data_IF_548467713094
#
_entry.id   IF_548467713094
#
_cell.length_a   1.000
_cell.length_b   1.000
_cell.length_c   1.000
_cell.angle_alpha   90.00
_cell.angle_beta   90.00
_cell.angle_gamma   90.00
#
_symmetry.space_group_name_H-M   'P 1'
#
loop_
_entity.id
_entity.type
_entity.pdbx_description
1 polymer ?
#
# COMPACT_ATOMS: atom_id res chain seq x y z
N UNK A 1 -9.65 -0.92 -2.29
CA UNK A 1 -9.37 -2.26 -0.79
C UNK A 1 -8.36 -3.28 -1.45
N UNK A 2 -8.00 -3.88 -0.01
CA UNK A 2 -6.47 -3.97 0.01
C UNK A 2 -7.16 -5.50 0.49
N UNK A 3 -7.22 -7.01 0.16
CA UNK A 3 -7.73 -8.07 0.37
C UNK A 3 -6.62 -8.65 1.34
N UNK A 4 -6.52 -9.41 2.22
CA UNK A 4 -5.50 -10.19 3.02
C UNK A 4 -5.21 -11.17 1.82
N UNK A 5 -5.81 -11.96 1.50
CA UNK A 5 -5.75 -13.14 0.62
C UNK A 5 -4.95 -13.12 -0.94
N UNK A 6 -5.12 -11.70 -1.39
CA UNK A 6 -4.37 -11.30 -2.33
C UNK A 6 -3.48 -10.56 -1.83
N UNK A 7 -2.86 -9.91 -0.96
CA UNK A 7 -1.61 -9.40 -0.63
C UNK A 7 -0.62 -10.62 0.13
N UNK A 8 -1.25 -11.89 0.65
CA UNK A 8 -0.12 -13.07 0.74
C UNK A 8 0.02 -14.00 -0.60
N UNK A 9 -0.76 -13.84 -1.91
CA UNK A 9 -0.91 -14.23 -2.89
C UNK A 9 0.52 -13.42 -3.55
N UNK A 10 0.18 -12.03 -3.47
CA UNK A 10 1.47 -11.20 -4.12
C UNK A 10 2.29 -11.13 -3.92
N UNK A 11 2.37 -11.09 -2.44
CA UNK A 11 3.84 -11.11 -1.60
C UNK A 11 4.99 -12.28 -1.26
N UNK A 12 3.80 -13.35 -1.47
CA UNK A 12 4.55 -15.04 -0.88
C UNK A 12 4.55 -14.52 0.65
N UNK A 13 4.15 -13.76 0.83
CA UNK A 13 3.81 -13.73 2.81
C UNK A 13 3.53 -14.26 3.58
N UNK A 14 4.06 -14.38 4.75
CA UNK A 14 3.36 -15.26 5.37
C UNK A 14 2.58 -14.33 7.07
N UNK A 15 1.18 -14.82 7.43
CA UNK A 15 0.45 -14.55 7.97
C UNK A 15 0.85 -15.22 9.61
N UNK A 16 1.24 -14.09 10.57
CA UNK A 16 1.16 -14.15 11.88
C UNK A 16 -0.23 -13.40 12.19
N UNK A 17 -0.06 -13.85 13.78
CA UNK A 17 -1.55 -13.30 14.31
C UNK A 17 -3.12 -13.75 14.17
N UNK A 18 -3.86 -12.75 14.60
CA UNK A 18 -5.47 -12.91 13.97
C UNK A 18 -5.62 -13.24 12.29
N UNK A 19 -6.60 -13.60 12.08
CA UNK A 19 -7.24 -13.84 10.88
C UNK A 19 -8.30 -13.03 10.41
N UNK A 20 -8.88 -12.04 11.10
CA UNK A 20 -9.26 -10.58 10.67
C UNK A 20 -9.06 -9.55 11.46
N UNK A 21 -9.23 -8.35 10.84
CA UNK A 21 -9.81 -7.88 9.98
C UNK A 21 -8.93 -8.66 8.39
N UNK A 22 -9.93 -9.13 7.16
CA UNK A 22 -9.14 -9.71 5.91
C UNK A 22 -9.32 -8.76 5.24
N UNK A 23 -9.56 -7.57 5.27
CA UNK A 23 -9.68 -6.03 4.05
C UNK A 23 -9.09 -4.92 4.83
N UNK A 24 -8.18 -4.21 4.31
CA UNK A 24 -8.25 -3.41 4.59
C UNK A 24 -8.75 -2.31 3.32
N UNK A 25 -8.86 -0.96 3.98
CA UNK A 25 -8.49 0.43 3.08
C UNK A 25 -8.01 0.84 1.63
N UNK A 26 -6.64 1.08 2.52
CA UNK A 26 -5.74 1.74 2.26
C UNK A 26 -4.43 0.94 3.23
N UNK A 27 -3.16 1.22 2.04
CA UNK A 27 -1.99 1.05 2.60
C UNK A 27 -1.65 2.53 3.57
N UNK A 28 -0.87 2.77 4.82
CA UNK A 28 -0.07 3.66 5.75
C UNK A 28 1.17 3.37 5.96
N UNK A 29 2.33 4.66 5.73
CA UNK A 29 3.67 3.57 6.29
C UNK A 29 4.05 5.24 7.24
N UNK A 30 3.15 6.04 7.33
CA UNK A 30 3.37 7.16 8.61
C UNK A 30 2.29 6.50 9.87
N UNK A 31 2.49 6.18 10.80
CA UNK A 31 1.50 5.99 12.30
C UNK A 31 0.67 7.03 12.72
N UNK A 32 1.59 7.93 12.65
CA UNK A 32 0.76 9.32 12.79
C UNK A 32 -0.55 10.13 11.91
N UNK A 33 -0.48 9.23 11.02
CA UNK A 33 -1.65 9.62 9.61
C UNK A 33 -2.25 8.33 9.57
N UNK A 34 -1.87 7.30 10.31
CA UNK A 34 -3.16 6.15 9.81
C UNK A 34 -4.43 6.85 10.55
N UNK A 35 -5.14 5.91 9.74
CA UNK A 35 -6.67 5.81 9.78
C UNK A 35 -7.03 4.21 10.54
N UNK A 36 -7.94 4.38 11.46
CA UNK A 36 -8.50 3.08 11.59
C UNK A 36 -9.19 2.06 10.49
N UNK A 37 -8.31 0.88 10.32
CA UNK A 37 -8.23 -0.25 9.61
C UNK A 37 -8.02 -0.20 8.87
N UNK A 38 -6.90 1.06 8.49
CA UNK A 38 -5.47 0.76 7.12
C UNK A 38 -4.61 -0.56 7.74
N UNK A 39 -4.28 -1.23 6.53
CA UNK A 39 -2.93 -1.61 6.65
C UNK A 39 -1.98 -0.74 6.90
N UNK A 40 -1.05 -1.19 8.15
CA UNK A 40 0.14 0.08 8.38
C UNK A 40 1.41 -1.09 7.65
N UNK A 41 2.60 -0.59 6.77
CA UNK A 41 3.58 -0.87 6.54
C UNK A 41 4.94 -0.34 6.83
N UNK A 42 5.34 -1.39 7.70
CA UNK A 42 6.67 -0.93 8.52
C UNK A 42 7.94 -1.14 7.42
N UNK A 43 8.30 -0.09 6.89
CA UNK A 43 8.99 0.37 5.37
C UNK A 43 10.43 0.98 6.31
N UNK A 44 11.28 0.34 5.86
CA UNK A 44 12.89 0.64 6.30
C UNK A 44 13.19 2.01 5.33
N UNK A 45 13.49 3.04 5.44
CA UNK A 45 14.16 4.30 5.37
C UNK A 45 14.99 5.16 5.80
N UNK A 46 15.54 6.09 4.96
CA UNK A 46 16.92 7.01 5.46
C UNK A 46 16.66 7.67 6.73
N UNK A 47 15.54 8.06 7.22
CA UNK A 47 14.47 8.47 8.03
C UNK A 47 14.33 7.75 9.46
N UNK A 48 14.62 6.91 8.92
CA UNK A 48 14.32 5.43 10.21
C UNK A 48 13.75 3.88 9.92
N UNK A 49 13.37 3.70 10.73
CA UNK A 49 12.82 2.09 10.73
C UNK A 49 11.38 2.25 10.62
N UNK A 50 10.43 1.45 10.10
CA UNK A 50 8.88 2.11 10.43
C UNK A 50 8.79 0.39 11.47
N UNK A 51 9.01 -0.42 11.38
CA UNK A 51 9.34 -1.76 12.76
C UNK A 51 8.91 -1.06 13.91
N UNK A 52 9.47 0.46 14.33
CA UNK A 52 9.66 0.94 15.77
C UNK A 52 8.47 1.27 15.97
N UNK A 53 7.81 2.26 14.76
CA UNK A 53 6.40 2.84 14.87
C UNK A 53 5.02 1.42 14.67
N UNK A 54 5.40 0.39 14.79
CA UNK A 54 4.69 -0.84 14.37
C UNK A 54 3.01 -0.74 16.25
N UNK A 55 3.72 -1.01 17.27
CA UNK A 55 3.11 -0.53 18.57
C UNK A 55 2.25 0.57 18.30
N UNK A 56 2.50 1.84 17.78
CA UNK A 56 2.06 2.94 17.76
C UNK A 56 0.99 3.27 16.80
N UNK A 57 1.35 1.76 15.23
CA UNK A 57 0.23 2.23 14.24
C UNK A 57 -0.66 1.47 15.11
N UNK A 58 -0.63 -0.13 15.32
CA UNK A 58 -1.88 -1.01 15.68
C UNK A 58 -2.75 0.20 16.97
N UNK A 59 -2.62 0.60 18.21
CA UNK A 59 -2.66 1.69 19.01
C UNK A 59 -3.64 2.66 18.66
N UNK A 60 -2.77 3.67 17.33
CA UNK A 60 -3.93 4.09 16.25
C UNK A 60 -4.81 3.35 15.27
N UNK A 61 -5.22 2.42 15.66
CA UNK A 61 -6.50 1.46 15.23
C UNK A 61 -5.71 0.50 13.54
N UNK A 62 -4.52 0.74 13.45
CA UNK A 62 -4.54 -0.03 12.47
C UNK A 62 -5.24 -1.80 12.37
N UNK A 63 -5.25 -1.87 11.18
CA UNK A 63 -6.17 -3.13 10.81
C UNK A 63 -5.12 -4.07 10.57
N UNK A 64 -4.26 -4.31 10.44
CA UNK A 64 -2.76 -5.06 10.35
C UNK A 64 -1.57 -4.58 9.81
N UNK A 65 -0.65 -5.43 9.55
CA UNK A 65 0.76 -4.87 9.22
C UNK A 65 1.17 -5.52 8.33
N UNK A 66 1.89 -4.92 7.29
CA UNK A 66 3.02 -5.39 6.30
C UNK A 66 4.41 -5.66 7.10
N UNK A 67 5.22 -6.29 7.34
CA UNK A 67 6.66 -6.31 7.88
C UNK A 67 6.99 -7.14 7.87
N UNK A 68 8.81 -7.14 8.07
CA UNK A 68 9.64 -7.90 7.95
C UNK A 68 10.05 -8.83 8.91
N UNK A 69 9.23 -8.28 10.23
CA UNK A 69 9.46 -8.63 11.99
C UNK A 69 8.26 -8.53 12.82
N UNK A 70 7.38 -9.80 12.87
CA UNK A 70 6.05 -9.33 13.70
C UNK A 70 6.64 -9.29 14.99
N UNK A 71 5.06 -8.64 16.00
CA UNK A 71 5.63 -8.39 17.16
C UNK A 71 5.63 -9.51 17.59
N UNK A 72 5.84 -10.05 18.90
CA UNK A 72 6.24 -11.36 19.61
C UNK A 72 5.01 -11.40 19.78
N UNK A 73 3.57 -10.82 20.16
CA UNK A 73 2.26 -10.93 20.56
C UNK A 73 0.81 -10.05 19.88
N UNK A 74 0.85 -10.55 18.24
CA UNK A 74 0.50 -9.31 17.56
C UNK A 74 -1.17 -9.77 17.58
N UNK A 75 -1.81 -8.61 18.06
CA UNK A 75 -2.96 -8.27 18.35
C UNK A 75 -4.10 -8.16 17.01
N UNK A 76 -3.22 -7.80 15.67
CA UNK A 76 -4.18 -7.66 14.58
C UNK A 76 -2.66 -8.65 13.71
N UNK A 77 -3.67 -8.83 12.40
CA UNK A 77 -3.07 -9.57 11.23
C UNK A 77 -1.86 -9.02 10.92
N UNK A 78 -0.80 -9.97 10.66
CA UNK A 78 1.08 -8.95 10.22
C UNK A 78 0.83 -10.14 9.08
N UNK A 79 1.41 -9.39 8.04
CA UNK A 79 1.99 -10.16 6.98
C UNK A 79 3.42 -10.01 6.85
N UNK A 80 4.07 -11.05 6.86
CA UNK A 80 5.43 -11.09 7.14
C UNK A 80 6.23 -11.53 6.16
N UNK A 81 6.81 -10.66 5.48
CA UNK A 81 7.53 -10.67 3.82
C UNK A 81 9.23 -10.18 4.37
N UNK A 82 10.19 -10.81 3.56
CA UNK A 82 12.00 -10.84 3.27
C UNK A 82 12.21 -9.49 3.17
N UNK A 83 11.01 -8.58 2.39
CA UNK A 83 11.05 -7.13 1.73
C UNK A 83 9.83 -6.46 1.60
N UNK A 84 9.52 -5.17 2.57
CA UNK A 84 8.40 -4.53 2.43
C UNK A 84 7.83 -3.64 1.61
N UNK A 85 9.18 -2.95 1.08
CA UNK A 85 9.54 -2.44 -0.58
C UNK A 85 9.09 -3.51 -1.84
N UNK A 86 9.97 -4.51 -1.80
CA UNK A 86 9.80 -5.40 -2.78
C UNK A 86 8.17 -6.08 -2.77
N UNK A 87 7.67 -6.35 -1.22
CA UNK A 87 6.10 -6.66 -1.44
C UNK A 87 5.23 -5.78 -1.74
N UNK A 88 5.80 -4.34 -1.62
CA UNK A 88 4.69 -3.18 -2.27
C UNK A 88 4.78 -3.40 -3.85
N UNK A 89 5.76 -3.48 -4.27
CA UNK A 89 6.36 -3.68 -5.87
C UNK A 89 4.94 -5.03 -6.55
N UNK A 90 5.55 -5.65 -5.99
CA UNK A 90 4.56 -7.14 -6.00
C UNK A 90 3.44 -7.38 -6.20
N UNK A 91 2.61 -6.62 -5.05
CA UNK A 91 1.09 -6.09 -5.15
C UNK A 91 0.73 -5.17 -5.35
N UNK A 92 1.57 -4.17 -6.15
CA UNK A 92 0.95 -3.37 -7.43
C UNK A 92 0.80 -4.36 -9.01
N UNK A 93 2.28 -4.84 -8.99
CA UNK A 93 1.99 -5.46 -10.31
C UNK A 93 0.94 -6.51 -10.11
N UNK A 94 0.38 -7.43 -8.95
CA UNK A 94 -0.21 -8.13 -8.81
C UNK A 94 -1.91 -7.66 -9.38
N UNK A 95 -2.20 -6.19 -8.53
CA UNK A 95 -3.13 -5.54 -8.80
C UNK A 95 -3.77 -5.09 -10.35
N UNK A 96 -2.60 -4.71 -10.67
CA UNK A 96 -2.61 -3.92 -11.93
C UNK A 96 -2.78 -5.42 -12.80
N UNK A 97 -2.57 -6.80 -12.36
CA UNK A 97 -3.00 -7.94 -12.98
C UNK A 97 -4.04 -8.37 -13.39
N UNK A 98 -4.59 -8.40 -11.58
CA UNK A 98 -5.56 -8.33 -11.49
C UNK A 98 -7.49 -7.62 -11.70
N UNK A 99 -6.91 -6.54 -11.85
CA UNK A 99 -8.03 -5.67 -12.17
C UNK A 99 -7.79 -5.14 -13.93
N UNK A 100 -6.95 -5.45 -14.35
CA UNK A 100 -6.83 -5.61 -15.69
C UNK A 100 -6.89 -3.58 -16.35
N UNK A 101 -6.73 -2.72 -15.78
CA UNK A 101 -6.74 -1.53 -16.09
C UNK A 101 -6.17 -1.13 -17.37
N UNK A 102 -6.62 -0.07 -17.96
CA UNK A 102 -5.72 0.77 -19.05
C UNK A 102 -4.76 1.90 -18.27
N UNK A 103 -3.36 1.41 -18.62
CA UNK A 103 -2.39 2.10 -18.01
C UNK A 103 -1.91 3.56 -18.98
N UNK A 104 -1.59 4.39 -18.68
CA UNK A 104 -0.84 5.16 -19.22
C UNK A 104 -0.26 5.63 -18.74
N UNK A 105 1.08 5.42 -19.01
CA UNK A 105 2.72 6.38 -18.45
C UNK A 105 3.16 7.66 -19.11
N UNK A 106 3.51 8.33 -18.44
CA UNK A 106 4.26 9.89 -18.67
C UNK A 106 5.61 10.20 -18.12
N UNK A 107 6.02 10.14 -19.06
CA UNK A 107 7.58 10.50 -18.92
C UNK A 107 8.25 11.62 -19.60
N UNK A 108 9.26 12.59 -19.21
CA UNK A 108 9.80 13.09 -19.54
C UNK A 108 9.92 14.52 -18.87
N UNK A 109 10.91 15.61 -19.39
CA UNK A 109 12.07 15.87 -18.33
C UNK A 109 11.00 17.17 -17.90
N UNK A 110 10.26 17.71 -18.55
CA UNK A 110 9.08 18.99 -18.01
C UNK A 110 7.37 18.70 -18.52
N UNK A 111 6.80 19.34 -17.77
CA UNK A 111 5.20 19.07 -18.35
C UNK A 111 4.52 17.56 -18.27
N UNK A 112 5.30 16.71 -17.28
CA UNK A 112 4.82 15.15 -17.07
C UNK A 112 3.11 15.76 -15.77
N UNK A 113 3.52 16.48 -15.16
CA UNK A 113 2.22 17.18 -13.94
C UNK A 113 0.90 17.15 -15.26
N UNK A 114 1.25 18.43 -15.85
CA UNK A 114 0.65 18.77 -16.62
C UNK A 114 -0.28 18.15 -17.63
N UNK A 115 0.52 17.46 -18.53
CA UNK A 115 0.01 16.20 -19.29
C UNK A 115 -0.52 15.33 -18.86
N UNK A 116 -0.43 14.74 -17.75
CA UNK A 116 -1.18 13.60 -16.80
C UNK A 116 -2.39 14.45 -16.55
N UNK A 117 -2.71 15.73 -16.56
CA UNK A 117 -3.75 16.40 -15.77
C UNK A 117 -4.80 16.82 -17.04
N UNK A 118 -4.45 16.88 -18.38
CA UNK A 118 -4.84 17.08 -19.54
C UNK A 118 -5.74 15.76 -19.90
N UNK A 119 -4.45 14.56 -19.92
CA UNK A 119 -4.98 13.18 -20.08
C UNK A 119 -6.18 12.96 -19.37
N UNK A 120 -6.15 12.67 -18.05
CA UNK A 120 -7.09 12.51 -16.83
C UNK A 120 -8.63 13.47 -17.19
N UNK A 121 -8.59 15.22 -17.36
CA UNK A 121 -9.90 15.74 -18.06
C UNK A 121 -10.27 15.33 -18.76
N UNK A 122 -9.71 14.48 -19.89
CA UNK A 122 -10.17 13.64 -21.15
C UNK A 122 -10.67 12.54 -20.98
N UNK A 123 -10.10 11.88 -20.36
CA UNK A 123 -10.65 10.80 -20.17
C UNK A 123 -11.47 10.84 -19.64
N UNK A 124 -11.73 11.41 -18.46
CA UNK A 124 -12.84 10.99 -16.98
C UNK A 124 -14.36 11.77 -17.78
N UNK A 125 -14.14 12.27 -19.20
CA UNK A 125 -15.46 12.09 -19.81
C UNK A 125 -16.00 11.20 -19.96
N UNK A 126 -15.68 10.19 -20.05
CA UNK A 126 -16.42 8.88 -20.64
C UNK A 126 -15.84 7.53 -19.76
N UNK A 127 -14.52 7.70 -18.89
CA UNK A 127 -14.48 6.51 -18.22
C UNK A 127 -14.15 6.97 -16.42
N UNK A 128 -14.31 6.32 -16.22
CA UNK A 128 -13.49 6.55 -14.33
C UNK A 128 -12.10 6.74 -14.47
N UNK A 129 -11.06 7.48 -13.82
CA UNK A 129 -9.84 7.49 -14.13
C UNK A 129 -9.12 7.65 -12.61
N UNK A 130 -8.45 6.88 -12.51
CA UNK A 130 -7.29 6.90 -10.94
C UNK A 130 -6.03 7.62 -11.44
N UNK A 131 -5.44 8.47 -11.30
CA UNK A 131 -4.13 9.42 -11.38
C UNK A 131 -4.02 10.19 -10.27
N UNK A 132 -2.65 9.94 -10.18
CA UNK A 132 -1.51 10.28 -8.71
C UNK A 132 -1.97 11.54 -8.42
N UNK A 133 -2.00 11.36 -6.93
CA UNK A 133 -1.66 13.25 -6.37
C UNK A 133 -0.64 14.04 -7.34
N UNK A 134 -0.48 14.82 -6.65
CA UNK A 134 0.50 16.42 -7.67
C UNK A 134 1.46 16.25 -6.35
N UNK A 135 2.78 15.89 -7.12
CA UNK A 135 3.68 16.02 -6.92
C UNK A 135 4.01 14.39 -6.38
N UNK A 136 3.52 13.58 -6.55
CA UNK A 136 4.17 12.15 -6.96
C UNK A 136 4.92 11.96 -7.95
N UNK A 137 4.89 12.12 -9.18
CA UNK A 137 5.25 12.12 -10.24
C UNK A 137 6.96 12.33 -10.92
#
# INVERSE_FOLDING_TARGET
MIYLDDLLAATEGRRVGPSAPARFPAFCYNSRRLRPGELFVAVKTEGGDGHDYVADAVQGGAGGVLCQSPPTNPTVPCVVVPDTQLALFNWAAYALRKYDPQVVGVTGSTGKTDACQAIAAVLSTRHTVFRNPPGLS
#
